data_IF_188552987854
#
_entry.id   IF_188552987854
#
_cell.length_a   1.000
_cell.length_b   1.000
_cell.length_c   1.000
_cell.angle_alpha   90.00
_cell.angle_beta   90.00
_cell.angle_gamma   90.00
#
_symmetry.space_group_name_H-M   'P 1'
#
loop_
_entity.id
_entity.type
_entity.pdbx_description
1 polymer ?
#
# COMPACT_ATOMS: atom_id res chain seq x y z
N UNK A 1 17.39 -0.54 -82.00
CA UNK A 1 16.56 -1.04 -81.79
C UNK A 1 16.79 -1.75 -79.93
N UNK A 2 16.53 -1.21 -79.21
CA UNK A 2 14.70 -0.62 -79.21
C UNK A 2 13.71 -2.19 -79.13
N UNK A 3 13.25 -2.85 -78.07
CA UNK A 3 12.20 -3.73 -78.46
C UNK A 3 11.56 -3.25 -76.98
N UNK A 4 10.06 -2.86 -77.16
CA UNK A 4 9.86 -2.99 -75.57
C UNK A 4 7.62 -3.29 -76.01
N UNK A 5 7.69 -4.32 -75.03
CA UNK A 5 6.25 -4.91 -75.10
C UNK A 5 5.88 -5.66 -73.72
N UNK A 6 5.55 -5.56 -72.49
CA UNK A 6 4.38 -4.93 -71.97
C UNK A 6 4.15 -5.98 -71.82
N UNK A 7 3.23 -6.46 -70.23
CA UNK A 7 2.16 -7.08 -69.48
C UNK A 7 2.04 -6.69 -68.25
N UNK A 8 1.31 -6.12 -67.97
CA UNK A 8 0.38 -5.97 -66.48
C UNK A 8 0.72 -6.86 -65.48
N UNK A 9 0.46 -6.33 -64.21
CA UNK A 9 -0.65 -6.86 -63.22
C UNK A 9 -1.28 -5.65 -62.26
N UNK A 10 -2.07 -5.91 -62.08
CA UNK A 10 -2.71 -4.68 -61.50
C UNK A 10 -3.20 -5.04 -59.69
N UNK A 11 -2.96 -4.08 -59.34
CA UNK A 11 -3.73 -3.63 -58.19
C UNK A 11 -3.88 -4.76 -57.16
N UNK A 12 -4.04 -4.45 -55.44
CA UNK A 12 -4.56 -4.14 -53.99
C UNK A 12 -4.39 -3.95 -53.11
N UNK A 13 -4.50 -2.32 -52.97
CA UNK A 13 -4.44 -2.26 -51.46
C UNK A 13 -5.93 -2.64 -50.99
N UNK A 14 -5.42 -3.46 -49.97
CA UNK A 14 -6.88 -3.60 -49.23
C UNK A 14 -6.36 -3.88 -47.54
N UNK A 15 -6.20 -2.99 -46.49
CA UNK A 15 -6.17 -3.73 -45.05
C UNK A 15 -6.42 -2.54 -44.37
N UNK A 16 -8.05 -2.02 -44.34
CA UNK A 16 -8.38 -0.51 -43.83
C UNK A 16 -9.72 -0.67 -42.93
N UNK A 17 -9.74 -1.57 -42.41
CA UNK A 17 -11.42 -2.05 -41.18
C UNK A 17 -11.20 -2.42 -39.80
N UNK A 18 -10.71 -1.56 -39.22
CA UNK A 18 -10.60 -1.40 -37.88
C UNK A 18 -12.04 -1.15 -37.53
N UNK A 19 -13.22 -2.22 -37.30
CA UNK A 19 -14.38 -2.03 -36.70
C UNK A 19 -14.64 -0.94 -35.75
N UNK A 20 -15.32 0.24 -35.83
CA UNK A 20 -15.50 1.03 -34.52
C UNK A 20 -16.42 0.31 -34.08
N UNK A 21 -16.07 -0.36 -32.57
CA UNK A 21 -17.10 -0.77 -31.88
C UNK A 21 -17.94 0.33 -31.18
N UNK A 22 -18.80 0.26 -31.42
CA UNK A 22 -20.16 1.38 -30.78
C UNK A 22 -19.61 1.72 -29.16
N UNK A 23 -20.11 3.19 -28.50
CA UNK A 23 -19.78 3.18 -27.64
C UNK A 23 -20.86 3.14 -25.91
N UNK A 24 -21.14 2.18 -26.51
CA UNK A 24 -22.45 1.43 -25.46
C UNK A 24 -21.91 1.48 -23.87
N UNK A 25 -20.52 2.27 -23.58
CA UNK A 25 -20.45 2.12 -22.35
C UNK A 25 -20.47 3.45 -21.85
N UNK A 26 -20.49 4.45 -22.60
CA UNK A 26 -20.48 5.97 -22.54
C UNK A 26 -22.28 6.26 -21.94
N UNK A 27 -23.08 5.13 -21.97
CA UNK A 27 -24.49 5.37 -21.85
C UNK A 27 -24.55 4.61 -20.26
N UNK A 28 -23.24 4.24 -20.38
CA UNK A 28 -23.08 2.85 -18.36
C UNK A 28 -22.72 3.64 -17.53
N UNK A 29 -21.79 4.75 -17.68
CA UNK A 29 -21.10 5.61 -16.90
C UNK A 29 -22.48 6.50 -16.70
N UNK A 30 -22.87 7.66 -17.54
CA UNK A 30 -23.92 8.39 -17.34
C UNK A 30 -25.29 8.25 -16.67
N UNK A 31 -25.38 7.09 -16.78
CA UNK A 31 -26.73 6.12 -15.74
C UNK A 31 -25.93 5.72 -14.12
N UNK A 32 -24.61 5.55 -14.25
CA UNK A 32 -24.51 5.67 -12.75
C UNK A 32 -24.21 6.63 -11.81
N UNK A 33 -23.70 8.02 -12.83
CA UNK A 33 -23.56 9.30 -12.37
C UNK A 33 -24.35 9.87 -11.98
N UNK A 34 -25.81 9.24 -12.44
CA UNK A 34 -27.25 10.29 -12.39
C UNK A 34 -27.47 9.61 -10.98
N UNK A 35 -27.46 7.94 -10.77
CA UNK A 35 -27.96 7.21 -9.76
C UNK A 35 -27.43 7.99 -8.35
N UNK A 36 -26.08 8.08 -8.21
CA UNK A 36 -24.70 8.29 -7.63
C UNK A 36 -25.43 10.04 -6.76
N UNK A 37 -25.55 10.66 -7.86
CA UNK A 37 -26.15 12.11 -7.57
C UNK A 37 -27.33 12.20 -6.41
N UNK A 38 -28.49 11.09 -7.07
CA UNK A 38 -29.62 11.06 -5.79
C UNK A 38 -29.24 10.72 -4.67
N UNK A 39 -28.89 9.33 -4.73
CA UNK A 39 -28.11 8.78 -3.57
C UNK A 39 -27.38 10.23 -2.18
N UNK A 40 -26.42 10.53 -3.12
CA UNK A 40 -25.53 11.76 -1.80
C UNK A 40 -27.02 12.52 -1.75
N UNK A 41 -28.06 13.06 -2.41
CA UNK A 41 -29.01 13.93 -1.89
C UNK A 41 -30.04 13.33 -0.99
N UNK A 42 -30.56 12.25 -1.57
CA UNK A 42 -31.01 11.65 0.29
C UNK A 42 -30.24 11.47 1.32
N UNK A 43 -29.34 10.92 0.80
CA UNK A 43 -27.93 11.02 2.51
C UNK A 43 -27.85 12.18 2.57
N UNK A 44 -27.82 13.91 2.03
CA UNK A 44 -27.74 14.94 2.48
C UNK A 44 -28.97 15.22 3.17
N UNK A 45 -30.49 14.82 2.67
CA UNK A 45 -31.60 15.06 3.47
C UNK A 45 -32.03 13.99 4.80
N UNK A 46 -31.21 13.09 4.67
CA UNK A 46 -31.23 12.25 6.04
C UNK A 46 -30.40 12.63 7.09
N UNK A 47 -29.26 13.85 7.13
CA UNK A 47 -28.79 14.09 7.85
C UNK A 47 -29.00 15.57 8.45
N UNK A 48 -29.64 16.17 7.81
CA UNK A 48 -30.44 18.11 8.10
C UNK A 48 -30.98 17.66 9.64
N UNK A 49 -29.95 17.84 10.66
CA UNK A 49 -30.28 17.99 12.04
C UNK A 49 -30.35 19.47 12.18
N UNK A 50 -31.30 20.20 12.21
CA UNK A 50 -31.39 22.15 12.40
C UNK A 50 -30.89 22.17 13.98
N UNK A 51 -30.16 23.04 13.91
CA UNK A 51 -29.29 23.90 15.06
C UNK A 51 -29.12 24.96 14.85
N UNK A 52 -30.01 26.22 15.13
CA UNK A 52 -30.24 27.91 15.15
C UNK A 52 -29.23 27.81 16.04
N UNK A 53 -28.03 29.22 15.65
CA UNK A 53 -27.35 29.97 15.88
C UNK A 53 -27.59 30.87 17.33
N UNK A 54 -26.74 30.88 18.38
CA UNK A 54 -26.68 32.27 18.90
C UNK A 54 -25.21 32.18 19.47
N UNK A 55 -24.85 34.12 19.43
CA UNK A 55 -23.48 34.45 19.57
C UNK A 55 -23.78 34.99 21.31
N UNK A 56 -22.51 35.09 22.09
CA UNK A 56 -21.97 36.30 22.30
C UNK A 56 -21.00 36.00 23.60
N UNK A 57 -19.46 36.42 23.43
CA UNK A 57 -18.81 37.29 23.88
C UNK A 57 -18.06 36.75 25.10
N UNK A 58 -16.97 37.08 26.10
CA UNK A 58 -16.14 38.16 25.63
C UNK A 58 -14.40 37.96 25.82
N UNK A 59 -13.83 38.68 25.82
CA UNK A 59 -12.37 38.32 25.43
C UNK A 59 -11.31 38.08 27.17
N UNK A 60 -10.01 37.42 26.88
CA UNK A 60 -8.58 37.50 27.17
C UNK A 60 -8.56 37.27 28.74
N UNK A 61 -7.32 36.95 29.13
CA UNK A 61 -6.22 37.09 29.48
C UNK A 61 -5.56 36.35 29.36
N UNK A 62 -3.98 36.25 29.56
CA UNK A 62 -2.87 35.75 29.73
C UNK A 62 -1.78 34.99 30.56
N UNK A 63 -1.20 34.28 30.50
CA UNK A 63 0.10 34.63 30.84
C UNK A 63 0.70 33.51 32.20
N UNK A 64 1.50 32.69 31.37
CA UNK A 64 2.49 31.53 32.14
C UNK A 64 3.16 32.47 33.82
N UNK A 65 3.35 31.56 34.77
CA UNK A 65 4.82 31.31 35.23
C UNK A 65 4.57 29.58 35.73
N UNK A 66 5.73 29.24 35.89
CA UNK A 66 6.23 27.96 36.40
C UNK A 66 6.15 27.36 37.85
N UNK A 67 6.86 26.32 38.33
CA UNK A 67 7.59 25.31 39.03
C UNK A 67 6.80 25.42 40.38
N UNK A 68 6.91 24.17 41.26
CA UNK A 68 7.58 23.81 42.13
C UNK A 68 7.92 22.39 42.19
N UNK A 69 8.82 22.30 41.84
CA UNK A 69 9.67 20.41 42.53
C UNK A 69 9.95 20.70 43.84
N UNK A 70 9.83 19.85 44.54
CA UNK A 70 10.39 19.24 45.86
C UNK A 70 9.71 18.80 46.82
N UNK A 71 9.62 17.54 47.40
CA UNK A 71 10.46 16.66 47.67
C UNK A 71 11.05 15.83 48.79
N UNK A 72 10.75 15.03 48.93
CA UNK A 72 11.27 14.28 50.65
C UNK A 72 12.02 12.80 50.03
N UNK A 73 13.02 13.14 51.15
CA UNK A 73 13.93 11.53 50.57
C UNK A 73 14.23 11.16 51.82
N UNK A 74 14.01 9.88 51.95
CA UNK A 74 15.10 9.15 53.15
C UNK A 74 14.52 7.31 52.46
N UNK A 75 15.91 6.63 51.94
CA UNK A 75 17.00 6.29 53.23
C UNK A 75 16.60 4.63 53.62
N UNK A 76 16.53 4.03 53.23
CA UNK A 76 17.73 2.76 53.07
C UNK A 76 17.26 1.52 52.94
N UNK A 77 17.49 0.00 52.96
CA UNK A 77 18.14 -0.47 52.10
C UNK A 77 17.86 -1.42 51.23
N UNK A 78 18.05 -2.64 49.93
CA UNK A 78 19.23 -2.07 49.16
C UNK A 78 19.68 -3.70 49.01
N UNK A 79 20.28 -3.84 47.72
CA UNK A 79 21.11 -5.53 47.17
C UNK A 79 19.61 -6.53 46.77
N UNK A 80 19.44 -7.26 45.73
CA UNK A 80 20.36 -7.45 44.57
C UNK A 80 19.41 -8.10 43.85
N UNK A 81 19.87 -8.23 42.28
CA UNK A 81 19.64 -9.14 41.40
C UNK A 81 18.62 -9.31 40.59
N UNK A 82 19.19 -8.65 39.26
CA UNK A 82 18.02 -9.07 38.16
C UNK A 82 17.05 -10.09 37.78
N UNK A 83 15.91 -9.17 37.41
CA UNK A 83 15.25 -10.32 35.78
C UNK A 83 14.64 -8.81 35.57
N UNK A 84 15.23 -8.28 34.33
CA UNK A 84 14.00 -8.00 33.16
C UNK A 84 13.87 -8.65 31.95
N UNK A 85 13.05 -8.57 31.21
CA UNK A 85 12.26 -9.14 29.81
C UNK A 85 11.38 -9.96 29.86
N UNK A 86 10.48 -10.10 28.95
CA UNK A 86 9.83 -11.33 28.83
C UNK A 86 8.53 -11.12 29.52
N UNK A 87 7.24 -9.62 28.86
CA UNK A 87 6.09 -9.60 28.67
C UNK A 87 5.99 -8.79 27.23
N UNK A 88 6.37 -9.42 26.10
CA UNK A 88 5.82 -8.85 24.92
C UNK A 88 5.52 -9.87 23.69
N UNK A 89 5.69 -11.20 24.27
CA UNK A 89 5.34 -12.90 23.35
C UNK A 89 3.73 -13.66 23.10
N UNK A 90 2.73 -13.08 22.90
CA UNK A 90 1.60 -13.54 23.09
C UNK A 90 0.48 -12.83 21.93
N UNK A 91 0.86 -12.55 20.92
CA UNK A 91 0.30 -12.48 19.61
C UNK A 91 1.15 -13.09 18.49
N UNK A 92 2.27 -13.56 18.63
CA UNK A 92 2.79 -14.61 17.21
C UNK A 92 1.99 -16.04 17.13
N UNK A 93 1.22 -16.43 17.94
CA UNK A 93 0.15 -17.80 18.24
C UNK A 93 -0.37 -17.69 17.26
N UNK A 94 -1.63 -16.42 17.29
CA UNK A 94 -2.88 -16.73 15.74
C UNK A 94 -2.67 -15.93 14.36
N UNK A 95 -0.99 -15.67 14.24
CA UNK A 95 -0.55 -15.21 12.79
C UNK A 95 -0.76 -16.54 12.03
N UNK A 96 -0.24 -17.39 12.93
CA UNK A 96 0.40 -19.26 11.92
C UNK A 96 -1.05 -19.82 11.06
N UNK A 97 -2.18 -19.61 12.02
CA UNK A 97 -3.28 -20.71 11.24
C UNK A 97 -3.48 -20.44 10.06
N UNK A 98 -2.91 -19.63 9.27
CA UNK A 98 -3.73 -18.56 7.61
C UNK A 98 -1.98 -18.85 6.91
N UNK A 99 -1.29 -19.62 7.23
CA UNK A 99 0.05 -19.55 6.29
C UNK A 99 0.34 -20.71 5.42
N UNK A 100 0.07 -20.56 4.10
CA UNK A 100 0.43 -21.37 2.97
C UNK A 100 1.46 -21.49 2.72
N UNK A 101 2.30 -22.42 3.10
CA UNK A 101 3.96 -22.92 2.01
C UNK A 101 4.00 -22.29 0.51
N UNK A 102 4.87 -21.56 0.26
CA UNK A 102 5.68 -21.33 -1.05
C UNK A 102 6.35 -21.53 -1.02
N UNK A 103 6.66 -21.78 -2.38
CA UNK A 103 8.36 -21.98 -3.14
C UNK A 103 9.14 -21.11 -2.79
N UNK A 104 10.33 -21.31 -2.21
CA UNK A 104 11.25 -20.07 -2.33
C UNK A 104 11.91 -19.36 -3.46
N UNK A 105 12.31 -18.18 -3.64
CA UNK A 105 13.01 -17.86 -4.64
C UNK A 105 14.31 -18.16 -4.65
N UNK A 106 15.11 -18.67 -3.92
CA UNK A 106 16.21 -18.39 -4.02
C UNK A 106 17.44 -19.21 -2.90
N UNK A 107 18.07 -19.78 -2.92
CA UNK A 107 18.76 -20.54 -1.40
C UNK A 107 18.84 -19.53 0.08
N UNK A 108 19.06 -18.12 -0.42
CA UNK A 108 19.30 -17.37 0.98
C UNK A 108 17.59 -17.31 1.44
N UNK A 109 16.63 -18.07 0.74
CA UNK A 109 15.48 -17.94 1.81
C UNK A 109 15.23 -19.06 2.90
N UNK A 110 15.05 -19.07 4.22
CA UNK A 110 14.63 -20.00 5.41
C UNK A 110 13.39 -20.08 5.40
N UNK A 111 12.61 -19.31 5.20
CA UNK A 111 10.98 -19.94 5.47
C UNK A 111 10.19 -18.80 4.13
N UNK A 112 9.34 -19.56 2.90
CA UNK A 112 8.36 -18.86 2.30
C UNK A 112 6.92 -19.22 2.11
N UNK A 113 6.40 -17.94 2.39
CA UNK A 113 4.68 -18.18 2.55
C UNK A 113 4.21 -17.48 2.07
N UNK A 114 2.05 -17.67 2.15
CA UNK A 114 1.27 -16.38 1.58
C UNK A 114 0.21 -16.72 2.42
N UNK A 115 -0.56 -15.73 2.67
CA UNK A 115 -1.84 -15.75 3.29
C UNK A 115 -2.90 -14.64 2.10
N UNK A 116 -4.38 -14.85 2.75
CA UNK A 116 -5.25 -14.38 1.76
C UNK A 116 -5.33 -12.78 2.75
N UNK A 117 -4.14 -12.18 2.17
CA UNK A 117 -4.16 -10.26 2.66
C UNK A 117 -4.85 -9.77 1.38
N UNK A 118 -5.85 -8.41 2.11
CA UNK A 118 -6.45 -8.02 1.80
C UNK A 118 -5.91 -6.36 1.03
N UNK A 119 -5.84 -5.85 -0.21
CA UNK A 119 -5.82 -5.08 -0.79
C UNK A 119 -5.31 -3.75 -0.21
N UNK A 120 -4.99 -2.75 0.21
CA UNK A 120 -5.10 -1.80 0.80
C UNK A 120 -5.61 -0.45 0.82
N UNK A 121 -6.68 -0.79 -0.41
CA UNK A 121 -7.91 0.30 -1.04
C UNK A 121 -6.74 1.28 -1.46
N UNK A 122 -7.14 2.15 -2.40
CA UNK A 122 -6.66 3.00 -3.22
C UNK A 122 -7.66 4.36 -3.59
N UNK A 123 -7.50 5.56 -3.66
CA UNK A 123 -8.45 6.63 -4.43
C UNK A 123 -8.02 6.39 -5.89
N UNK A 124 -6.85 6.00 -6.20
CA UNK A 124 -6.72 6.06 -7.56
C UNK A 124 -7.68 5.71 -8.65
N UNK A 125 -7.48 6.94 -9.73
CA UNK A 125 -9.03 6.02 -10.64
C UNK A 125 -8.16 6.30 -12.53
N UNK A 126 -8.68 5.49 -13.04
CA UNK A 126 -8.38 5.39 -14.32
C UNK A 126 -7.29 4.27 -15.03
N UNK A 127 -6.63 4.83 -15.47
CA UNK A 127 -5.22 3.69 -16.12
C UNK A 127 -3.74 4.01 -15.03
N UNK A 128 -3.81 3.13 -13.96
CA UNK A 128 -2.81 3.40 -13.11
C UNK A 128 -1.40 3.40 -14.09
N UNK A 129 -0.94 3.44 -13.29
CA UNK A 129 1.18 3.72 -13.49
C UNK A 129 2.21 4.15 -12.61
N UNK A 130 2.86 3.18 -11.92
CA UNK A 130 3.10 2.63 -10.56
C UNK A 130 4.12 3.75 -10.78
N UNK A 131 3.96 4.60 -9.56
CA UNK A 131 5.51 5.60 -9.34
C UNK A 131 6.14 5.08 -8.36
N UNK A 132 7.68 4.56 -8.08
CA UNK A 132 8.34 4.28 -6.76
C UNK A 132 8.91 5.39 -6.47
N UNK A 133 8.71 6.73 -6.40
CA UNK A 133 9.24 7.85 -5.64
C UNK A 133 8.86 8.18 -4.05
N UNK A 134 9.74 8.06 -2.79
CA UNK A 134 9.29 8.96 -1.80
C UNK A 134 8.07 9.34 -1.76
N UNK A 135 7.17 8.75 -0.99
CA UNK A 135 5.94 10.20 -0.14
C UNK A 135 5.37 10.54 -1.19
N UNK A 136 4.86 9.52 -2.83
CA UNK A 136 4.08 9.39 -3.23
C UNK A 136 2.71 8.54 -2.89
N UNK A 137 1.63 8.40 -3.32
CA UNK A 137 0.59 8.20 -2.85
C UNK A 137 0.71 5.70 -3.42
N UNK A 138 0.97 5.92 -4.35
CA UNK A 138 2.07 4.65 -4.73
C UNK A 138 3.29 3.78 -3.61
N UNK A 139 3.83 4.84 -3.56
CA UNK A 139 5.14 4.42 -2.54
C UNK A 139 4.10 4.09 -0.77
N UNK A 140 3.23 5.10 -0.54
CA UNK A 140 2.45 4.90 0.69
C UNK A 140 1.75 3.58 0.77
N UNK A 141 1.20 3.51 -0.28
CA UNK A 141 0.43 2.32 -0.31
C UNK A 141 0.89 0.41 -0.46
N UNK A 142 2.51 0.70 -1.11
CA UNK A 142 3.18 -0.43 -1.36
C UNK A 142 3.43 -0.35 0.15
N UNK A 143 4.20 0.58 0.68
CA UNK A 143 4.99 0.13 2.05
C UNK A 143 3.29 -0.40 3.44
N UNK A 144 2.75 -0.09 3.31
CA UNK A 144 1.22 -0.36 4.12
C UNK A 144 1.31 -1.92 3.57
N UNK A 145 0.87 -2.10 2.27
CA UNK A 145 0.94 -3.49 1.45
C UNK A 145 2.23 -4.50 2.31
N UNK A 146 2.86 -4.31 2.11
CA UNK A 146 4.42 -4.65 2.74
C UNK A 146 5.08 -4.93 4.16
N UNK A 147 4.42 -3.80 4.85
CA UNK A 147 4.28 -3.58 6.56
C UNK A 147 3.42 -4.70 7.09
N UNK A 148 2.40 -4.21 6.41
CA UNK A 148 1.05 -5.46 7.00
C UNK A 148 1.07 -6.78 6.90
N UNK A 149 1.80 -7.09 5.69
CA UNK A 149 2.17 -8.60 5.57
C UNK A 149 3.17 -9.38 6.24
N UNK A 150 4.08 -8.24 6.97
CA UNK A 150 4.85 -9.09 7.57
C UNK A 150 4.95 -8.59 9.32
N UNK A 151 3.89 -8.07 9.95
CA UNK A 151 3.77 -7.08 11.28
C UNK A 151 4.32 -5.58 11.26
N UNK A 152 5.13 -5.74 10.19
CA UNK A 152 6.09 -3.91 10.70
C UNK A 152 5.28 -3.11 10.27
N UNK A 153 5.18 -1.76 10.68
CA UNK A 153 5.03 -0.23 10.86
C UNK A 153 5.74 0.11 9.59
N UNK A 154 5.14 0.64 8.80
CA UNK A 154 5.36 1.12 7.70
C UNK A 154 6.05 2.36 7.48
N UNK A 155 5.91 3.39 8.61
CA UNK A 155 6.20 4.47 8.25
C UNK A 155 7.78 4.70 9.41
N UNK A 156 8.08 3.15 10.16
CA UNK A 156 9.42 3.36 10.66
C UNK A 156 10.31 2.19 10.45
N UNK A 157 9.78 1.04 9.72
CA UNK A 157 10.39 -0.38 8.86
C UNK A 157 11.47 0.43 8.13
N UNK A 158 12.79 -0.19 8.07
CA UNK A 158 13.61 -0.20 6.63
C UNK A 158 13.51 -0.95 5.41
N UNK A 159 13.15 0.19 4.33
CA UNK A 159 13.01 -0.36 3.43
C UNK A 159 14.54 -0.37 2.38
N UNK A 160 14.98 -1.45 2.44
CA UNK A 160 16.32 -1.71 1.69
C UNK A 160 16.63 -1.06 -0.08
N UNK A 161 15.65 -2.23 -0.40
CA UNK A 161 15.35 -1.98 -1.32
C UNK A 161 13.75 -2.58 -1.93
N UNK A 162 13.60 -1.80 -3.17
CA UNK A 162 12.20 -1.73 -3.55
C UNK A 162 12.33 -1.89 -5.42
N UNK A 163 11.85 -2.83 -5.69
CA UNK A 163 12.50 -3.21 -7.57
C UNK A 163 10.78 -3.50 -8.16
N UNK A 164 10.69 -2.94 -9.32
CA UNK A 164 9.57 -3.13 -10.11
C UNK A 164 10.10 -5.16 -10.45
N UNK A 165 8.82 -6.03 -10.58
CA UNK A 165 9.10 -7.21 -10.97
C UNK A 165 8.23 -7.73 -12.00
N UNK A 166 8.03 -6.74 -12.84
CA UNK A 166 6.80 -6.97 -13.92
C UNK A 166 5.94 -6.28 -14.29
N UNK A 167 5.04 -6.78 -15.29
CA UNK A 167 3.92 -6.81 -15.16
C UNK A 167 3.50 -4.93 -15.51
N UNK A 168 4.32 -4.15 -15.88
CA UNK A 168 4.50 -2.95 -16.44
C UNK A 168 4.81 -1.92 -14.97
N UNK A 169 4.89 -2.72 -13.80
CA UNK A 169 5.22 -1.83 -12.90
C UNK A 169 4.04 -2.30 -11.36
N UNK A 170 3.28 -3.16 -12.20
CA UNK A 170 1.92 -3.51 -11.00
C UNK A 170 2.59 -4.79 -10.44
N UNK A 171 3.91 -5.07 -10.29
CA UNK A 171 4.38 -6.30 -9.09
C UNK A 171 5.72 -5.64 -9.18
N UNK A 172 5.93 -5.91 -7.71
CA UNK A 172 6.94 -5.66 -7.06
C UNK A 172 7.61 -6.24 -6.29
N UNK A 173 8.80 -6.19 -5.94
CA UNK A 173 9.42 -6.96 -4.40
C UNK A 173 10.11 -6.07 -3.61
N UNK A 174 10.01 -5.71 -2.21
CA UNK A 174 10.53 -5.12 -1.53
C UNK A 174 11.64 -5.88 -0.60
N UNK A 175 12.42 -5.70 -0.01
CA UNK A 175 13.35 -6.07 0.99
C UNK A 175 13.09 -5.32 1.84
N UNK A 176 13.04 -5.60 3.59
CA UNK A 176 12.53 -4.94 4.46
C UNK A 176 13.30 -5.42 5.33
N UNK A 177 12.67 -4.44 7.30
CA UNK A 177 13.32 -4.96 8.46
C UNK A 177 12.75 -4.01 9.60
N UNK A 178 12.61 -4.48 10.24
CA UNK A 178 12.76 -3.72 11.82
C UNK A 178 13.78 -2.82 11.17
N UNK A 179 13.61 -1.63 12.55
CA UNK A 179 15.06 -0.79 12.59
C UNK A 179 15.72 -1.97 13.42
N UNK A 180 17.11 -1.77 12.94
CA UNK A 180 17.58 -2.46 13.82
C UNK A 180 17.79 -4.01 14.42
N UNK A 181 16.79 -4.42 13.26
CA UNK A 181 17.07 -6.27 13.42
C UNK A 181 17.74 -6.82 12.66
N UNK A 182 18.42 -8.13 12.77
CA UNK A 182 18.81 -8.94 12.46
C UNK A 182 17.62 -9.84 10.95
N UNK A 183 16.23 -10.03 11.69
CA UNK A 183 15.85 -10.64 10.63
C UNK A 183 15.15 -9.47 9.41
N UNK A 184 14.97 -10.38 8.16
CA UNK A 184 14.73 -9.30 6.84
C UNK A 184 13.96 -10.14 6.35
N UNK A 185 12.85 -9.73 5.55
CA UNK A 185 11.38 -10.10 4.90
C UNK A 185 12.10 -9.73 3.25
N UNK A 186 11.78 -10.73 2.57
CA UNK A 186 11.38 -10.07 1.08
C UNK A 186 10.17 -10.14 1.01
N UNK A 187 9.33 -9.02 0.72
CA UNK A 187 8.21 -9.56 0.40
C UNK A 187 7.41 -8.75 -1.30
N UNK A 188 6.63 -9.77 -1.65
CA UNK A 188 5.75 -9.69 -3.17
C UNK A 188 4.85 -8.86 -2.78
N UNK A 189 4.52 -7.97 -3.66
CA UNK A 189 3.06 -7.39 -3.80
C UNK A 189 2.60 -6.84 -5.14
N UNK A 190 1.41 -7.01 -5.56
CA UNK A 190 1.05 -6.76 -6.71
C UNK A 190 -0.20 -5.77 -6.66
N UNK A 191 -0.49 -5.29 -8.11
CA UNK A 191 -1.60 -3.72 -7.74
C UNK A 191 -2.92 -4.75 -8.20
N UNK A 192 -4.47 -4.43 -7.30
CA UNK A 192 -5.25 -4.99 -7.92
C UNK A 192 -6.01 -3.52 -8.10
N UNK A 193 -6.50 -3.99 -9.90
CA UNK A 193 -7.25 -2.43 -10.52
C UNK A 193 -8.57 -1.92 -9.63
N UNK A 194 -8.27 -0.91 -9.33
CA UNK A 194 -9.47 -0.19 -7.98
C UNK A 194 -9.57 -0.48 -6.85
N UNK A 195 -8.59 -1.40 -6.59
CA UNK A 195 -8.63 -1.82 -4.88
C UNK A 195 -7.00 -1.46 -4.47
N UNK A 196 -6.35 -1.49 -5.45
CA UNK A 196 -4.48 -0.96 -4.53
C UNK A 196 -3.57 -2.12 -4.62
N UNK A 197 -2.66 -1.78 -3.87
CA UNK A 197 -1.69 -2.87 -3.52
C UNK A 197 -2.33 -3.81 -2.34
N UNK A 198 -1.81 -5.15 -2.69
CA UNK A 198 -2.28 -6.71 -1.92
C UNK A 198 -0.81 -7.05 -1.99
N UNK A 199 0.08 -7.53 -0.74
CA UNK A 199 0.81 -8.74 -0.47
C UNK A 199 0.26 -9.89 -0.97
N UNK A 200 1.51 -10.86 -1.57
CA UNK A 200 1.34 -12.02 -2.63
C UNK A 200 1.88 -13.09 -2.05
N UNK A 201 3.14 -12.86 -2.20
CA UNK A 201 3.87 -13.45 -0.78
C UNK A 201 5.00 -12.76 0.13
N UNK A 202 5.63 -13.80 1.32
CA UNK A 202 6.52 -13.06 1.73
C UNK A 202 7.26 -14.45 1.88
N UNK A 203 9.11 -13.61 2.10
CA UNK A 203 10.11 -15.04 2.64
C UNK A 203 11.00 -14.25 3.36
N UNK A 204 10.89 -14.67 3.96
CA UNK A 204 11.97 -14.58 5.23
C UNK A 204 13.74 -14.88 5.21
N UNK A 205 14.63 -13.90 5.06
CA UNK A 205 15.63 -14.16 4.66
C UNK A 205 16.84 -14.95 5.45
N UNK A 206 17.98 -16.00 5.15
CA UNK A 206 18.90 -16.55 5.89
C UNK A 206 19.90 -15.03 6.18
N UNK A 207 20.27 -14.34 5.39
CA UNK A 207 20.56 -13.27 5.60
C UNK A 207 20.21 -12.10 4.60
N UNK A 208 20.51 -10.75 4.72
CA UNK A 208 20.48 -9.91 3.92
C UNK A 208 21.38 -9.13 2.86
N UNK A 209 20.94 -9.77 1.98
CA UNK A 209 21.14 -9.44 0.24
C UNK A 209 21.41 -8.35 -0.07
N UNK A 210 20.88 -7.00 0.61
CA UNK A 210 21.01 -5.86 0.70
C UNK A 210 21.38 -4.70 1.85
N UNK A 211 22.63 -5.36 2.35
CA UNK A 211 23.26 -4.34 3.41
C UNK A 211 24.39 -4.10 2.54
N UNK A 212 25.01 -3.31 2.86
CA UNK A 212 26.22 -2.58 1.84
C UNK A 212 27.26 -2.08 3.64
#
# INVERSE_FOLDING_TARGET
>A
MSMADDNQDFSRLNNRNRRRKPRKWLSLVLAIAGVALVVVLLVAVLNDKPTMDNQTADEQNQKSIAEQLQGNNDSSNGEDTEQADEEKQDDDEKEKEDKKEAEPSDDNVKEAYSKDWEPVGTDQSGTHTTTFEKGTQDWNEMMQAIGGAVGLDPTSMTAWWVENNGNGGNDVIATVSAPDANETFRVFASWVDGEGWQATKVEVLKENDRKS
#
